data_IF_458886953026
#
_entry.id   IF_458886953026
#
_cell.length_a   1.000
_cell.length_b   1.000
_cell.length_c   1.000
_cell.angle_alpha   90.00
_cell.angle_beta   90.00
_cell.angle_gamma   90.00
#
_symmetry.space_group_name_H-M   'P 1'
#
loop_
_entity.id
_entity.type
_entity.pdbx_description
1 polymer ?
#
# COMPACT_ATOMS: atom_id res chain seq x y z
N UNK A 1 -28.28 2.29 -23.27
CA UNK A 1 -27.09 3.02 -22.37
C UNK A 1 -27.39 2.18 -21.04
N UNK A 2 -26.37 1.19 -20.90
CA UNK A 2 -26.59 0.19 -19.38
C UNK A 2 -25.88 1.15 -18.73
N UNK A 3 -26.54 1.62 -17.48
CA UNK A 3 -25.90 1.96 -16.25
C UNK A 3 -24.34 1.41 -15.94
N UNK A 4 -23.48 1.57 -16.42
CA UNK A 4 -22.23 0.96 -16.28
C UNK A 4 -21.89 0.79 -14.66
N UNK A 5 -22.00 -0.12 -14.18
CA UNK A 5 -21.84 -1.22 -13.08
C UNK A 5 -20.55 -0.26 -12.28
N UNK A 6 -20.84 0.48 -11.46
CA UNK A 6 -19.55 1.09 -10.79
C UNK A 6 -18.12 0.69 -10.48
N UNK A 7 -17.51 0.42 -11.25
CA UNK A 7 -16.33 -1.20 -11.05
C UNK A 7 -15.06 -0.29 -10.21
N UNK A 8 -15.55 -1.08 -9.02
CA UNK A 8 -14.53 -0.97 -7.57
C UNK A 8 -13.27 -0.97 -8.24
N UNK A 9 -12.54 -0.07 -7.57
CA UNK A 9 -11.29 0.04 -8.03
C UNK A 9 -10.66 0.31 -6.51
N UNK A 10 -9.37 -0.55 -6.38
CA UNK A 10 -8.95 -0.19 -5.00
C UNK A 10 -7.66 -0.09 -4.74
N UNK A 11 -7.02 1.08 -4.46
CA UNK A 11 -5.57 1.39 -4.05
C UNK A 11 -5.28 1.16 -2.69
N UNK A 12 -4.06 0.72 -2.50
CA UNK A 12 -3.53 -0.02 -1.08
C UNK A 12 -1.71 0.33 -1.33
N UNK A 13 -2.03 1.09 0.23
CA UNK A 13 -0.75 1.84 0.79
C UNK A 13 -0.10 1.41 1.99
N UNK A 14 1.02 2.00 2.42
CA UNK A 14 1.29 1.15 3.60
C UNK A 14 2.72 1.09 3.86
N UNK A 15 3.32 1.31 5.04
CA UNK A 15 4.83 0.79 5.35
C UNK A 15 5.23 -0.45 5.32
N UNK A 16 6.48 -0.37 4.37
CA UNK A 16 7.19 -1.91 3.98
C UNK A 16 6.79 -2.97 4.89
N UNK A 17 6.44 -4.40 4.44
CA UNK A 17 6.33 -4.91 5.92
C UNK A 17 5.60 -5.06 6.61
N UNK A 18 4.15 -4.27 6.42
CA UNK A 18 3.26 -4.43 6.78
C UNK A 18 2.06 -5.32 6.63
N UNK A 19 2.11 -6.46 5.84
CA UNK A 19 1.38 -7.09 4.97
C UNK A 19 0.46 -7.07 3.63
N UNK A 20 1.38 -5.73 3.13
CA UNK A 20 0.05 -5.44 1.74
C UNK A 20 0.24 -7.26 0.78
N UNK A 21 1.33 -7.08 0.31
CA UNK A 21 1.53 -8.39 -0.13
C UNK A 21 1.11 -9.78 0.39
N UNK A 22 0.97 -9.99 0.98
CA UNK A 22 0.34 -11.62 1.41
C UNK A 22 -1.20 -10.88 1.72
N UNK A 23 -1.73 -9.61 1.95
CA UNK A 23 -3.09 -9.61 2.37
C UNK A 23 -3.90 -9.89 0.94
N UNK A 24 -3.08 -9.25 0.17
CA UNK A 24 -3.31 -9.70 -1.76
C UNK A 24 -3.12 -11.05 -2.03
N UNK A 25 -1.99 -11.94 -1.92
CA UNK A 25 -2.44 -13.02 -2.01
C UNK A 25 -3.35 -14.04 -1.18
N UNK A 26 -3.22 -14.06 -0.08
CA UNK A 26 -4.50 -14.55 0.87
C UNK A 26 -5.83 -14.19 0.20
N UNK A 27 -5.93 -13.29 -0.31
CA UNK A 27 -7.33 -12.76 -0.78
C UNK A 27 -7.29 -13.35 -2.37
N UNK A 28 -6.66 -13.94 -3.14
CA UNK A 28 -6.77 -14.74 -3.81
C UNK A 28 -6.90 -16.09 -3.64
N UNK A 29 -6.07 -16.72 -2.62
CA UNK A 29 -6.44 -17.86 -2.16
C UNK A 29 -7.80 -18.35 -1.62
N UNK A 30 -7.75 -17.39 -0.34
CA UNK A 30 -9.06 -17.55 0.17
C UNK A 30 -10.74 -16.91 0.00
N UNK A 31 -10.30 -16.44 -0.90
CA UNK A 31 -11.86 -15.60 -1.09
C UNK A 31 -11.35 -15.89 -3.05
N UNK A 32 -11.56 -17.22 -3.81
CA UNK A 32 -11.21 -17.15 -5.40
C UNK A 32 -12.54 -16.81 -5.99
N UNK A 33 -13.36 -16.47 -5.69
CA UNK A 33 -14.43 -16.29 -5.88
C UNK A 33 -14.55 -14.59 -7.23
N UNK A 34 -13.18 -14.05 -5.92
CA UNK A 34 -12.75 -12.45 -6.61
C UNK A 34 -11.79 -12.45 -7.56
N UNK A 35 -12.43 -12.03 -8.72
CA UNK A 35 -11.40 -12.32 -9.90
C UNK A 35 -10.87 -10.50 -9.39
N UNK A 36 -9.86 -10.47 -9.38
CA UNK A 36 -8.56 -9.60 -8.89
C UNK A 36 -7.80 -9.05 -10.66
N UNK A 37 -8.38 -8.06 -11.03
CA UNK A 37 -7.50 -7.47 -11.74
C UNK A 37 -5.97 -6.43 -11.42
N UNK A 38 -5.19 -6.27 -11.70
CA UNK A 38 -3.61 -5.60 -11.20
C UNK A 38 -3.35 -4.77 -12.07
N UNK A 39 -3.32 -3.89 -11.86
CA UNK A 39 -2.79 -2.41 -12.19
C UNK A 39 -1.37 -1.98 -11.73
N UNK A 40 -0.59 -1.97 -12.60
CA UNK A 40 0.41 -1.39 -12.15
C UNK A 40 1.35 -0.02 -12.37
N UNK A 41 1.62 1.02 -11.22
CA UNK A 41 1.84 2.40 -11.41
C UNK A 41 3.20 3.06 -12.24
N UNK A 42 3.37 3.65 -13.21
CA UNK A 42 4.25 4.07 -14.04
C UNK A 42 5.46 4.82 -12.69
N UNK A 43 6.73 4.89 -12.31
CA UNK A 43 7.51 5.25 -11.92
C UNK A 43 8.31 5.68 -12.61
N UNK A 44 8.93 7.00 -12.12
CA UNK A 44 10.08 7.62 -12.69
C UNK A 44 11.64 6.52 -12.70
N UNK A 45 12.55 6.55 -13.32
CA UNK A 45 13.99 5.88 -13.51
C UNK A 45 14.62 6.58 -12.11
N UNK A 46 14.77 7.62 -11.96
CA UNK A 46 14.86 9.05 -10.77
C UNK A 46 14.34 8.36 -9.51
N UNK A 47 13.34 7.82 -9.25
CA UNK A 47 12.70 7.03 -7.94
C UNK A 47 13.92 5.94 -7.28
N UNK A 48 14.84 5.64 -8.05
CA UNK A 48 15.97 4.43 -7.67
C UNK A 48 17.03 5.56 -7.49
N UNK A 49 18.12 5.34 -6.46
CA UNK A 49 19.18 6.49 -5.86
C UNK A 49 20.22 6.28 -7.11
N UNK A 50 20.31 4.51 -7.51
CA UNK A 50 21.18 4.16 -8.57
C UNK A 50 20.58 4.22 -10.22
N UNK A 51 19.49 4.68 -10.39
CA UNK A 51 19.05 4.69 -11.33
C UNK A 51 18.40 3.04 -12.17
N UNK A 52 18.73 1.87 -11.45
CA UNK A 52 18.40 0.50 -11.45
C UNK A 52 17.42 0.14 -11.38
N UNK A 53 16.98 -0.87 -11.92
CA UNK A 53 15.46 -1.70 -11.86
C UNK A 53 16.03 -2.51 -10.84
N UNK A 54 15.24 -3.17 -9.75
CA UNK A 54 15.22 -4.09 -8.62
C UNK A 54 14.93 -5.10 -9.50
N UNK A 55 15.12 -6.65 -8.96
CA UNK A 55 14.66 -7.89 -9.36
C UNK A 55 13.29 -7.87 -9.68
N UNK A 56 12.74 -7.26 -8.52
CA UNK A 56 11.28 -7.12 -8.52
C UNK A 56 10.48 -6.15 -9.22
N UNK A 57 11.01 -5.16 -9.96
CA UNK A 57 10.67 -3.92 -11.01
C UNK A 57 9.95 -4.76 -12.34
N UNK A 58 9.51 -4.25 -13.14
CA UNK A 58 8.64 -4.64 -14.06
C UNK A 58 9.52 -3.61 -15.04
N UNK A 59 9.94 -3.23 -15.71
CA UNK A 59 11.06 -2.30 -17.13
C UNK A 59 9.66 -1.68 -17.46
N UNK A 60 8.74 -2.05 -18.17
CA UNK A 60 7.39 -1.70 -18.55
C UNK A 60 7.13 -0.62 -18.39
N UNK A 61 6.78 -0.40 -16.46
CA UNK A 61 6.35 0.69 -15.90
C UNK A 61 7.60 1.46 -15.22
N UNK A 62 8.30 1.44 -15.84
CA UNK A 62 9.59 2.51 -15.14
C UNK A 62 10.16 3.32 -16.91
N UNK A 63 9.77 4.94 -16.49
CA UNK A 63 10.12 5.46 -17.73
C UNK A 63 10.79 7.38 -17.31
N UNK A 64 11.33 7.65 -17.87
CA UNK A 64 11.69 9.01 -17.91
C UNK A 64 11.19 9.70 -16.84
N UNK A 65 11.18 10.84 -15.78
CA UNK A 65 10.20 11.66 -15.45
C UNK A 65 9.67 12.29 -16.23
N UNK A 66 10.77 13.46 -17.26
CA UNK A 66 9.76 14.15 -18.04
C UNK A 66 8.46 13.57 -18.50
N UNK A 67 8.73 12.47 -18.92
CA UNK A 67 7.59 11.18 -19.78
C UNK A 67 6.62 11.23 -18.96
N UNK A 68 6.83 10.92 -17.55
CA UNK A 68 5.69 10.94 -16.39
C UNK A 68 4.77 11.99 -16.69
N UNK A 69 5.60 13.07 -16.27
CA UNK A 69 5.36 14.72 -16.40
C UNK A 69 4.34 14.72 -17.54
N UNK A 70 4.49 14.64 -18.36
CA UNK A 70 3.95 15.07 -19.83
C UNK A 70 2.27 14.32 -19.51
N UNK A 71 2.47 13.11 -19.28
CA UNK A 71 1.05 12.52 -19.14
C UNK A 71 0.03 13.19 -18.13
N UNK A 72 0.79 14.63 -17.86
CA UNK A 72 -0.90 15.54 -17.13
C UNK A 72 -1.37 16.38 -17.87
N UNK A 73 -0.80 16.32 -18.99
CA UNK A 73 -1.68 17.07 -20.43
C UNK A 73 -3.00 16.10 -20.94
N UNK A 74 -2.82 14.97 -20.61
CA UNK A 74 -4.02 13.97 -21.02
C UNK A 74 -4.92 13.39 -19.74
N UNK A 75 -6.01 13.82 -20.05
CA UNK A 75 -7.03 13.75 -19.15
C UNK A 75 -7.06 11.81 -18.90
N UNK A 76 -6.35 10.85 -19.59
CA UNK A 76 -6.35 9.82 -19.28
C UNK A 76 -5.49 9.21 -17.93
N UNK A 77 -4.78 10.28 -17.88
CA UNK A 77 -3.45 9.93 -16.90
C UNK A 77 -4.07 10.67 -15.02
N UNK A 78 -4.05 9.81 -14.36
CA UNK A 78 -3.76 10.43 -12.77
C UNK A 78 -2.16 10.44 -12.75
N UNK A 79 -1.54 11.61 -12.45
CA UNK A 79 -0.14 11.87 -12.13
C UNK A 79 -0.13 12.54 -11.04
N UNK A 80 0.47 11.88 -10.31
CA UNK A 80 1.25 12.67 -8.23
C UNK A 80 3.13 12.93 -8.64
N UNK A 81 3.32 13.67 -7.10
CA UNK A 81 4.34 13.49 -7.00
C UNK A 81 4.80 12.53 -5.85
N UNK A 82 5.97 11.60 -5.87
CA UNK A 82 6.22 10.73 -4.83
C UNK A 82 7.81 11.31 -4.31
N UNK A 83 7.73 12.24 -3.39
CA UNK A 83 9.06 12.28 -2.62
C UNK A 83 10.09 12.84 -4.09
N UNK A 84 9.41 14.12 -5.14
CA UNK A 84 10.26 14.97 -6.10
C UNK A 84 10.15 13.97 -7.22
N UNK A 85 9.42 12.87 -7.23
CA UNK A 85 9.64 11.64 -8.66
C UNK A 85 8.10 11.70 -8.47
N UNK A 86 7.96 11.74 -10.08
CA UNK A 86 6.68 11.52 -10.74
C UNK A 86 6.20 10.13 -10.75
N UNK A 87 4.76 9.74 -10.31
CA UNK A 87 4.30 9.04 -10.75
C UNK A 87 2.73 8.78 -11.36
N UNK A 88 2.54 7.83 -12.13
CA UNK A 88 1.56 7.96 -12.69
C UNK A 88 0.35 6.56 -13.00
N UNK A 89 -1.03 7.28 -13.04
CA UNK A 89 -1.70 5.44 -13.93
C UNK A 89 -2.83 5.98 -14.59
N UNK A 90 -2.56 5.02 -15.60
CA UNK A 90 -3.18 5.14 -16.99
C UNK A 90 -4.86 4.45 -16.49
N UNK A 91 -5.83 5.46 -16.87
CA UNK A 91 -6.91 5.11 -16.89
C UNK A 91 -7.58 3.93 -17.52
N UNK A 92 -7.11 4.39 -18.80
CA UNK A 92 -7.41 3.09 -19.92
C UNK A 92 -6.96 1.87 -19.21
N UNK A 93 -5.62 1.76 -18.59
CA UNK A 93 -5.51 0.23 -18.41
C UNK A 93 -5.93 -0.29 -17.07
N UNK A 94 -6.83 0.66 -16.08
CA UNK A 94 -7.96 0.59 -15.34
C UNK A 94 -8.93 0.09 -15.74
N UNK A 95 -9.66 0.69 -16.62
CA UNK A 95 -10.43 0.08 -17.19
C UNK A 95 -10.39 -1.15 -18.45
N UNK A 96 -9.41 -1.22 -19.03
CA UNK A 96 -9.12 -2.56 -19.85
C UNK A 96 -9.00 -3.45 -18.54
N UNK A 97 -8.50 -3.59 -17.38
CA UNK A 97 -8.56 -4.07 -16.10
C UNK A 97 -9.73 -4.67 -15.77
N UNK A 98 -10.31 -3.78 -15.81
CA UNK A 98 -12.14 -3.98 -15.56
C UNK A 98 -12.95 -4.73 -16.00
N UNK A 99 -12.79 -5.15 -17.92
CA UNK A 99 -13.35 -6.18 -18.55
C UNK A 99 -13.37 -7.83 -18.13
N UNK A 100 -12.07 -8.17 -18.03
CA UNK A 100 -11.66 -8.96 -17.20
C UNK A 100 -11.68 -9.07 -15.37
N UNK A 101 -12.04 -8.50 -14.75
CA UNK A 101 -12.15 -8.63 -12.94
C UNK A 101 -13.52 -7.86 -12.58
N UNK A 102 -13.71 -8.49 -11.33
CA UNK A 102 -14.87 -7.53 -10.60
C UNK A 102 -14.21 -6.84 -9.90
N UNK A 103 -13.07 -6.86 -9.49
CA UNK A 103 -12.05 -5.55 -8.80
C UNK A 103 -10.98 -5.07 -9.67
N UNK A 104 -10.50 -3.53 -9.63
CA UNK A 104 -9.21 -3.81 -9.73
C UNK A 104 -8.40 -3.40 -8.71
N UNK A 105 -7.66 -4.10 -8.24
CA UNK A 105 -6.33 -3.40 -7.47
C UNK A 105 -5.11 -2.48 -7.96
N UNK A 106 -4.49 -1.63 -7.43
CA UNK A 106 -3.48 -0.74 -7.25
C UNK A 106 -2.61 -0.90 -6.06
N UNK A 107 -1.37 -1.02 -6.31
CA UNK A 107 -0.49 -1.15 -5.39
C UNK A 107 0.22 0.58 -5.22
N UNK A 108 -0.06 1.33 -4.30
CA UNK A 108 0.46 3.19 -4.59
C UNK A 108 1.36 3.07 -3.60
N UNK A 109 1.95 3.84 -3.88
CA UNK A 109 2.94 5.16 -2.81
C UNK A 109 2.10 5.74 -1.65
N UNK A 110 2.47 6.19 -0.44
CA UNK A 110 1.30 6.62 0.27
C UNK A 110 0.85 8.21 -0.25
N UNK A 111 2.03 8.50 -0.67
CA UNK A 111 1.67 10.19 -1.34
C UNK A 111 0.18 10.21 -2.67
N UNK A 112 0.14 8.82 -2.98
CA UNK A 112 -1.22 9.04 -3.85
C UNK A 112 -2.30 9.17 -3.44
N UNK A 113 -2.74 8.96 -2.38
CA UNK A 113 -4.17 9.18 -1.36
C UNK A 113 -4.64 10.60 -1.98
N UNK A 114 -3.83 11.58 -2.08
CA UNK A 114 -4.44 13.06 -2.35
C UNK A 114 -4.56 13.35 -3.35
N UNK A 115 -3.58 12.31 -4.70
CA UNK A 115 -4.38 12.35 -6.04
C UNK A 115 -5.20 12.06 -6.25
N UNK A 116 -5.63 10.63 -5.24
CA UNK A 116 -6.68 10.10 -5.89
C UNK A 116 -7.78 10.63 -5.06
N UNK A 117 -8.03 11.82 -4.04
CA UNK A 117 -8.94 12.05 -3.75
C UNK A 117 -9.59 13.02 -4.36
N UNK A 118 -8.57 14.15 -4.65
CA UNK A 118 -8.37 14.99 -5.79
C UNK A 118 -9.33 14.76 -7.26
N UNK A 119 -8.88 13.18 -7.91
CA UNK A 119 -9.50 12.56 -9.04
C UNK A 119 -10.68 11.82 -8.83
N UNK A 120 -11.22 11.65 -7.26
CA UNK A 120 -12.10 10.94 -7.42
C UNK A 120 -13.77 11.06 -8.43
N UNK A 121 -13.85 12.41 -8.26
CA UNK A 121 -15.02 12.43 -8.97
C UNK A 121 -15.14 12.66 -10.60
N UNK A 122 -13.88 12.18 -10.70
CA UNK A 122 -12.87 12.05 -12.38
C UNK A 122 -13.07 10.76 -12.63
N UNK A 123 -12.73 9.86 -11.67
CA UNK A 123 -12.70 8.05 -11.82
C UNK A 123 -13.94 7.85 -11.78
N UNK A 124 -15.03 8.53 -10.79
CA UNK A 124 -16.43 8.07 -10.89
C UNK A 124 -17.04 8.42 -11.97
N UNK A 125 -17.20 9.53 -13.01
CA UNK A 125 -17.68 9.94 -14.36
C UNK A 125 -17.25 8.56 -15.35
N UNK A 126 -16.27 8.08 -14.99
CA UNK A 126 -16.02 7.37 -15.68
C UNK A 126 -16.11 5.60 -15.65
N UNK A 127 -17.16 5.66 -14.59
CA UNK A 127 -17.90 4.25 -13.60
C UNK A 127 -16.71 3.44 -13.07
N UNK A 128 -15.90 4.23 -11.90
CA UNK A 128 -14.96 3.93 -11.61
C UNK A 128 -15.89 4.06 -9.66
N UNK A 129 -15.46 3.30 -9.26
CA UNK A 129 -15.51 3.66 -7.74
C UNK A 129 -14.53 3.22 -6.67
N UNK A 130 -13.96 4.38 -6.36
CA UNK A 130 -12.75 4.09 -5.49
C UNK A 130 -12.44 4.16 -4.56
N UNK A 131 -11.75 3.17 -3.96
CA UNK A 131 -11.60 2.99 -2.18
C UNK A 131 -10.29 2.85 -2.13
N UNK A 132 -9.51 4.26 -1.14
CA UNK A 132 -8.16 4.33 -0.72
C UNK A 132 -8.13 3.26 0.49
N UNK A 133 -7.26 2.07 0.87
CA UNK A 133 -6.57 1.66 1.78
C UNK A 133 -5.40 1.78 2.09
N UNK A 134 -5.19 2.51 3.69
CA UNK A 134 -4.16 1.90 4.25
C UNK A 134 -3.47 1.06 5.20
N UNK A 135 -2.55 0.21 5.02
CA UNK A 135 -1.97 -0.77 6.11
C UNK A 135 -0.82 -0.32 7.06
N UNK A 136 -1.92 0.01 8.24
CA UNK A 136 -0.91 0.62 9.45
C UNK A 136 -0.32 -0.31 10.21
N UNK A 137 0.71 -0.87 10.73
CA UNK A 137 1.64 -1.13 11.95
C UNK A 137 1.16 -0.85 13.16
N UNK A 138 0.46 -0.14 13.47
CA UNK A 138 0.19 0.88 14.31
C UNK A 138 -1.16 0.92 14.29
N UNK A 139 -2.03 1.15 15.50
CA UNK A 139 -3.30 1.45 15.60
C UNK A 139 -3.42 2.98 16.06
N UNK A 140 -4.34 3.91 16.10
CA UNK A 140 -4.63 5.09 16.42
C UNK A 140 -4.22 5.06 18.54
N UNK A 141 -4.62 4.06 18.81
CA UNK A 141 -4.30 3.69 20.21
C UNK A 141 -3.14 3.47 20.41
N UNK A 142 -1.99 3.03 20.05
CA UNK A 142 -0.65 2.37 19.72
C UNK A 142 0.19 4.09 19.46
N UNK A 143 -0.34 4.94 18.63
CA UNK A 143 -0.02 6.53 18.12
C UNK A 143 -0.04 7.16 19.33
N UNK A 144 -0.88 7.69 20.24
CA UNK A 144 -1.66 7.96 21.38
C UNK A 144 -0.77 7.57 22.56
N UNK A 145 -0.38 6.45 22.51
CA UNK A 145 0.66 6.25 24.04
C UNK A 145 2.05 6.57 23.69
N UNK A 146 2.59 6.10 22.37
CA UNK A 146 3.67 6.07 22.36
C UNK A 146 3.94 7.86 22.47
N UNK A 147 3.01 9.12 21.72
CA UNK A 147 2.75 10.32 22.54
C UNK A 147 3.29 10.34 23.29
N UNK A 148 2.44 10.39 24.80
CA UNK A 148 1.84 10.43 25.95
C UNK A 148 2.97 9.48 26.48
N UNK A 149 3.96 8.48 25.87
CA UNK A 149 4.95 8.17 26.87
C UNK A 149 6.32 8.80 26.24
N UNK A 150 6.68 9.69 25.66
CA UNK A 150 7.15 10.78 25.21
C UNK A 150 7.70 11.99 25.79
N UNK A 151 6.56 12.51 26.15
CA UNK A 151 6.28 14.24 26.67
C UNK A 151 6.06 15.23 24.97
N UNK A 152 5.77 16.10 25.46
CA UNK A 152 5.53 16.74 23.90
C UNK A 152 6.03 17.34 23.53
N UNK A 153 7.44 17.86 23.65
CA UNK A 153 8.56 17.74 23.12
C UNK A 153 9.45 16.91 22.25
N UNK A 154 8.94 15.61 22.12
CA UNK A 154 9.77 14.43 21.71
C UNK A 154 8.77 13.79 21.13
N UNK A 155 7.49 13.85 20.50
CA UNK A 155 6.36 12.88 19.89
C UNK A 155 6.89 12.71 18.82
N UNK A 156 7.02 13.78 17.55
CA UNK A 156 7.53 12.89 16.72
C UNK A 156 8.50 11.94 16.59
N UNK A 157 9.50 12.40 17.29
CA UNK A 157 11.26 11.72 17.22
C UNK A 157 11.16 10.88 17.71
N UNK A 158 10.06 10.57 19.16
CA UNK A 158 10.07 8.78 19.85
C UNK A 158 9.07 8.15 19.03
N UNK A 159 8.16 8.80 18.13
CA UNK A 159 7.26 8.18 17.19
C UNK A 159 8.16 7.54 15.43
N UNK A 160 9.13 8.65 15.54
CA UNK A 160 10.08 8.23 14.72
C UNK A 160 11.06 7.20 14.39
N UNK A 161 11.79 7.10 15.59
CA UNK A 161 12.83 6.35 15.87
C UNK A 161 12.16 4.79 16.47
N UNK A 162 10.49 4.80 17.20
CA UNK A 162 10.21 3.54 17.52
C UNK A 162 9.99 2.79 15.97
N UNK A 163 9.30 3.70 14.50
CA UNK A 163 8.75 3.04 13.66
C UNK A 163 10.14 2.55 13.16
N UNK A 164 11.01 3.58 12.69
CA UNK A 164 12.42 2.80 12.00
C UNK A 164 12.31 1.94 13.09
N UNK A 165 12.60 1.51 14.00
CA UNK A 165 13.03 0.07 14.68
C UNK A 165 11.98 -0.93 14.44
N UNK A 166 10.29 -0.84 14.40
CA UNK A 166 9.94 -1.63 14.01
C UNK A 166 9.93 -2.17 12.62
N UNK A 167 9.76 -0.87 11.58
CA UNK A 167 10.28 -1.40 10.43
C UNK A 167 11.07 -2.52 9.84
N UNK A 168 12.27 -2.18 10.37
CA UNK A 168 13.57 -2.51 10.54
C UNK A 168 13.10 -4.12 10.88
N UNK A 169 13.18 -4.00 11.80
CA UNK A 169 12.66 -5.30 12.55
C UNK A 169 11.44 -6.49 11.91
N UNK A 170 10.34 -6.06 11.14
CA UNK A 170 9.78 -6.23 9.90
C UNK A 170 10.30 -6.96 9.03
N UNK A 171 11.31 -6.26 8.14
CA UNK A 171 12.12 -5.98 7.27
C UNK A 171 13.46 -7.83 7.54
N UNK A 172 13.89 -7.77 8.88
CA UNK A 172 14.76 -8.63 9.20
C UNK A 172 13.93 -10.26 9.75
N UNK A 173 13.05 -10.00 10.03
CA UNK A 173 11.86 -10.95 9.96
C UNK A 173 11.68 -11.63 9.28
N UNK A 174 10.97 -10.98 8.25
CA UNK A 174 10.78 -11.14 6.90
C UNK A 174 11.65 -11.78 5.96
N UNK A 175 13.27 -11.43 5.56
CA UNK A 175 14.53 -11.61 5.32
C UNK A 175 14.66 -13.13 5.65
N UNK A 176 14.40 -13.52 7.15
CA UNK A 176 14.83 -14.79 7.76
C UNK A 176 13.64 -16.09 7.51
N UNK A 177 12.48 -15.33 7.45
CA UNK A 177 10.76 -16.49 6.60
C UNK A 177 11.22 -16.35 5.17
N UNK A 178 11.85 -15.74 4.56
CA UNK A 178 11.70 -15.93 3.48
C UNK A 178 13.32 -16.58 2.92
N UNK A 179 13.80 -16.84 4.42
CA UNK A 179 15.49 -17.50 3.31
C UNK A 179 16.27 -16.78 2.54
N UNK A 180 16.25 -15.39 3.16
CA UNK A 180 16.67 -14.65 1.60
C UNK A 180 17.60 -13.70 2.76
N UNK A 181 18.85 -13.60 1.83
CA UNK A 181 20.22 -13.42 3.11
C UNK A 181 20.33 -11.91 3.10
N UNK A 182 20.58 -11.62 5.13
CA UNK A 182 20.60 -10.27 4.99
C UNK A 182 21.67 -9.94 5.00
N UNK A 183 22.28 -9.53 3.72
CA UNK A 183 23.56 -8.65 3.15
C UNK A 183 23.43 -7.36 3.21
N UNK A 184 24.87 -6.41 3.32
CA UNK A 184 24.86 -4.88 3.32
C UNK A 184 23.94 -4.13 2.44
N UNK A 185 23.68 -4.61 1.02
CA UNK A 185 22.74 -4.05 0.49
C UNK A 185 21.23 -4.75 0.57
N UNK A 186 20.60 -5.91 1.43
CA UNK A 186 19.85 -5.49 1.98
C UNK A 186 19.52 -4.43 3.20
N UNK A 187 20.66 -4.70 4.29
CA UNK A 187 20.36 -3.55 5.70
C UNK A 187 20.38 -2.30 4.62
N UNK A 188 20.81 -2.09 4.00
CA UNK A 188 20.96 -0.52 3.03
C UNK A 188 19.57 -0.14 3.03
N UNK A 189 19.19 -0.78 1.89
CA UNK A 189 17.46 -1.04 1.50
C UNK A 189 16.62 -0.96 2.61
N UNK A 190 16.86 -1.73 3.69
CA UNK A 190 15.92 -1.90 4.75
C UNK A 190 16.06 -0.90 5.67
N UNK A 191 16.91 -0.12 5.76
CA UNK A 191 16.69 1.60 6.66
C UNK A 191 16.54 2.24 6.03
N UNK A 192 16.45 2.12 4.69
CA UNK A 192 15.85 3.23 3.57
C UNK A 192 14.71 2.96 3.78
N UNK A 193 13.94 1.98 3.93
CA UNK A 193 12.31 1.76 3.83
C UNK A 193 12.16 2.13 5.90
N UNK A 194 12.57 1.31 6.11
CA UNK A 194 12.54 1.85 7.65
C UNK A 194 12.47 3.69 8.25
N UNK A 195 13.34 4.46 7.85
CA UNK A 195 13.37 5.73 7.94
C UNK A 195 12.54 6.64 7.49
N UNK A 196 11.71 5.85 6.30
CA UNK A 196 10.55 6.42 5.81
C UNK A 196 9.00 6.58 6.46
N UNK A 197 8.95 5.11 7.31
CA UNK A 197 8.04 4.70 7.83
C UNK A 197 6.91 5.93 8.76
N UNK A 198 8.13 6.72 9.09
CA UNK A 198 6.84 8.00 9.79
C UNK A 198 6.39 8.77 8.85
N UNK A 199 7.04 9.03 7.81
CA UNK A 199 6.64 10.72 6.49
C UNK A 199 5.46 9.03 5.91
N UNK A 200 5.14 7.97 5.97
CA UNK A 200 4.31 7.31 5.45
C UNK A 200 2.83 7.00 5.68
N UNK A 201 3.52 6.63 7.67
CA UNK A 201 2.28 6.81 8.72
C UNK A 201 1.43 7.99 8.26
N UNK A 202 2.26 9.38 8.45
CA UNK A 202 1.60 11.12 8.15
C UNK A 202 0.49 10.70 7.06
N UNK A 203 0.61 9.99 6.15
CA UNK A 203 -0.46 10.07 5.10
C UNK A 203 -1.43 9.26 5.34
N UNK A 204 -1.45 8.09 6.65
CA UNK A 204 -2.80 7.21 6.62
C UNK A 204 -4.36 8.06 6.45
N UNK A 205 -4.21 9.58 7.73
CA UNK A 205 -5.41 10.08 7.33
C UNK A 205 -5.96 10.46 6.18
N UNK A 206 -5.01 10.38 5.12
CA UNK A 206 -4.97 10.72 3.43
C UNK A 206 -6.07 9.60 3.01
N UNK A 207 -6.36 8.54 3.44
CA UNK A 207 -6.90 7.38 2.82
C UNK A 207 -8.34 7.01 3.29
N UNK A 208 -9.23 6.41 2.55
CA UNK A 208 -10.92 6.35 2.91
C UNK A 208 -10.60 5.23 4.66
N UNK A 209 -9.61 4.69 4.94
CA UNK A 209 -9.41 4.35 6.31
C UNK A 209 -8.64 3.03 6.12
N UNK A 210 -7.92 2.56 7.49
CA UNK A 210 -7.17 1.96 7.97
C UNK A 210 -7.14 0.64 8.30
N UNK A 211 -6.43 -0.26 7.76
CA UNK A 211 -6.38 -1.62 8.27
C UNK A 211 -5.39 -1.99 9.04
N UNK A 212 -4.94 -1.97 10.27
CA UNK A 212 -4.28 -2.70 11.52
C UNK A 212 -3.90 -3.66 11.14
N UNK A 213 -2.52 -3.82 10.77
CA UNK A 213 -1.94 -5.20 10.87
C UNK A 213 -0.57 -5.11 11.59
N UNK A 214 -0.45 -4.91 13.16
CA UNK A 214 1.18 -5.16 14.08
C UNK A 214 1.36 -6.07 13.61
N UNK A 215 1.37 -7.07 13.30
CA UNK A 215 2.22 -8.13 12.35
C UNK A 215 2.93 -8.06 11.22
N UNK A 216 4.46 -8.24 11.65
CA UNK A 216 5.39 -8.51 9.78
C UNK A 216 4.94 -9.14 9.37
N UNK A 217 4.88 -9.03 7.94
CA UNK A 217 5.02 -10.68 7.22
C UNK A 217 5.93 -11.60 7.16
N UNK A 218 7.04 -11.43 8.00
CA UNK A 218 7.57 -12.93 8.06
C UNK A 218 7.13 -13.51 9.29
N UNK A 219 5.78 -12.87 10.84
CA UNK A 219 4.97 -12.72 11.66
C UNK A 219 4.39 -14.40 11.74
N UNK A 220 4.33 -15.38 12.64
CA UNK A 220 3.74 -16.85 12.80
C UNK A 220 2.18 -16.49 12.21
N UNK A 221 1.32 -15.33 12.54
CA UNK A 221 -0.05 -15.62 12.30
C UNK A 221 -0.39 -15.29 10.46
N UNK A 222 0.08 -14.90 9.86
CA UNK A 222 0.35 -15.07 7.97
C UNK A 222 -0.20 -16.64 7.71
N UNK A 223 0.72 -17.48 8.38
CA UNK A 223 0.86 -18.83 7.83
C UNK A 223 1.43 -18.92 6.87
N UNK A 224 2.31 -17.77 6.79
CA UNK A 224 3.14 -18.24 4.80
C UNK A 224 3.94 -19.46 5.19
N UNK A 225 4.02 -19.75 3.39
CA UNK A 225 5.67 -20.27 3.13
C UNK A 225 6.86 -19.45 2.83
N UNK A 226 7.52 -20.06 2.72
CA UNK A 226 9.25 -19.57 2.65
C UNK A 226 8.95 -18.55 0.74
N UNK A 227 8.03 -19.03 0.52
CA UNK A 227 8.11 -18.10 -0.80
C UNK A 227 7.50 -16.89 -1.01
N UNK A 228 6.69 -16.66 0.16
CA UNK A 228 6.11 -14.95 0.82
C UNK A 228 4.55 -15.04 0.21
N UNK A 229 4.11 -15.81 -0.71
CA UNK A 229 3.15 -15.44 -1.19
C UNK A 229 1.69 -17.08 -1.45
N UNK A 230 2.14 -18.16 -1.02
CA UNK A 230 1.91 -19.26 -0.56
C UNK A 230 1.74 -19.63 0.96
N UNK A 231 0.38 -20.25 1.23
CA UNK A 231 -0.01 -20.03 2.71
C UNK A 231 0.01 -21.89 3.26
N UNK A 232 0.53 -21.80 4.48
CA UNK A 232 0.86 -23.32 4.65
C UNK A 232 -0.76 -23.39 5.54
N UNK A 233 -1.35 -22.62 6.08
CA UNK A 233 -2.83 -22.45 6.95
C UNK A 233 -3.18 -21.46 7.04
N UNK A 234 -4.72 -21.64 7.16
CA UNK A 234 -5.22 -20.18 7.35
C UNK A 234 -4.18 -18.84 8.37
N UNK A 235 -4.14 -17.55 8.01
CA UNK A 235 -4.23 -16.88 8.83
C UNK A 235 -4.72 -16.66 9.73
N UNK A 236 -4.43 -16.16 11.22
CA UNK A 236 -4.99 -15.82 11.91
C UNK A 236 -5.15 -14.42 13.21
N UNK A 237 -5.80 -13.90 13.87
CA UNK A 237 -5.69 -12.81 14.53
C UNK A 237 -6.02 -11.45 13.18
N UNK A 238 -5.13 -10.75 13.47
CA UNK A 238 -5.23 -9.33 12.54
C UNK A 238 -4.77 -9.63 10.75
N UNK A 239 -4.32 -10.55 10.65
CA UNK A 239 -3.83 -11.02 9.47
C UNK A 239 -5.00 -11.53 8.43
N UNK A 240 -5.81 -11.96 9.32
CA UNK A 240 -7.22 -12.73 8.85
C UNK A 240 -8.12 -11.83 8.93
N UNK A 241 -8.28 -10.84 9.93
CA UNK A 241 -9.26 -9.54 9.69
C UNK A 241 -9.25 -8.78 8.66
N UNK A 242 -7.59 -8.04 8.31
CA UNK A 242 -7.54 -7.25 7.21
C UNK A 242 -7.69 -8.05 6.21
N UNK A 243 -7.59 -9.62 5.67
CA UNK A 243 -8.15 -9.88 4.73
C UNK A 243 -9.04 -10.25 4.56
N UNK A 244 -10.38 -10.26 5.25
CA UNK A 244 -11.99 -10.51 5.14
C UNK A 244 -11.96 -9.09 5.18
N UNK A 245 -11.83 -7.78 5.24
CA UNK A 245 -12.37 -6.57 5.18
C UNK A 245 -11.87 -5.98 3.76
N UNK A 246 -10.51 -6.41 3.49
CA UNK A 246 -10.10 -6.15 1.71
C UNK A 246 -10.54 -6.93 1.48
N UNK A 247 -11.15 -8.45 1.33
CA UNK A 247 -12.05 -8.68 0.67
C UNK A 247 -13.62 -8.63 0.58
N UNK A 248 -14.18 -7.77 1.73
CA UNK A 248 -15.71 -7.58 1.49
C UNK A 248 -15.70 -6.23 0.83
N UNK A 249 -14.36 -5.53 0.87
CA UNK A 249 -14.59 -4.11 0.02
C UNK A 249 -14.29 -4.41 -1.36
N UNK A 250 -13.75 -5.80 -1.85
CA UNK A 250 -13.14 -6.06 -3.28
C UNK A 250 -14.88 -6.41 -3.95
N UNK A 251 -15.53 -7.42 -2.65
CA UNK A 251 -16.90 -7.52 -3.16
C UNK A 251 -17.78 -6.51 -3.46
N UNK A 252 -17.23 -5.26 -3.34
CA UNK A 252 -18.23 -4.28 -3.13
C UNK A 252 -19.31 -4.17 -2.40
N UNK A 253 -18.96 -4.86 -0.97
CA UNK A 253 -20.05 -4.02 0.48
C UNK A 253 -18.91 -2.99 0.88
N UNK A 254 -20.16 -2.49 1.85
CA UNK A 254 -19.63 -1.14 2.57
C UNK A 254 -18.48 -1.35 3.12
N UNK A 255 -17.28 -0.68 2.58
CA UNK A 255 -15.70 -0.85 3.49
C UNK A 255 -16.15 -0.34 4.62
N UNK A 256 -15.42 -1.84 5.51
CA UNK A 256 -15.49 -1.70 6.99
C UNK A 256 -13.76 -1.69 7.68
N UNK A 257 -13.07 -0.23 8.09
CA UNK A 257 -12.06 -0.46 8.35
C UNK A 257 -11.65 -0.55 9.51
N UNK A 258 -10.67 -0.63 10.34
CA UNK A 258 -10.06 -0.65 11.17
C UNK A 258 -10.63 0.45 12.28
N UNK A 259 -9.72 1.75 11.54
CA UNK A 259 -9.60 2.86 11.75
C UNK A 259 -9.91 3.60 10.67
N UNK A 260 -10.52 5.31 11.04
CA UNK A 260 -10.50 6.54 10.43
C UNK A 260 -9.88 7.34 10.85
N UNK A 261 -8.66 7.56 10.63
CA UNK A 261 -7.78 8.85 11.52
C UNK A 261 -8.02 10.31 11.19
N UNK A 262 -7.65 10.81 12.09
CA UNK A 262 -8.18 12.28 11.94
C UNK A 262 -6.93 13.16 11.64
N UNK A 263 -6.69 14.06 10.66
CA UNK A 263 -5.85 14.98 10.28
C UNK A 263 -4.54 15.26 11.35
N UNK A 264 -4.92 15.15 12.31
CA UNK A 264 -3.95 16.20 13.51
C UNK A 264 -3.42 14.84 14.13
N UNK A 265 -3.35 13.30 14.24
CA UNK A 265 -3.11 12.65 14.56
C UNK A 265 -1.91 12.49 14.93
N UNK A 266 -1.01 12.77 13.61
CA UNK A 266 0.50 12.58 13.32
C UNK A 266 0.65 14.33 12.84
N UNK A 267 1.70 14.97 13.19
CA UNK A 267 1.60 16.35 13.20
C UNK A 267 2.47 16.43 11.66
#
# INVERSE_FOLDING_TARGET
>A
MELTRNKRIVFLSGPSGTGKGPIIAGTRKFFPQINIGVVEVYKSFESRPDRKLRKSDNPQYFLPAAEIISFKEDSNWIVWDCRGTPQAISLNHVLEATKNSSVVYVEVFHAAAEAMKKNREFMECHGLNPVSVFVSPLSQEDILILKESSGEKNEERALTDFLTQLIMDKQIQRSHHLNTPVSPDFISEALIRAQHGYEELKDGHNYDGVLVVPDGEGGPTWGLRTDGVTFSRHPVSHAWKAMCKLAAIFRGEKPQFDEVWPSDLIP
#
